data_IF_806902100941
#
_entry.id   IF_806902100941
#
_cell.length_a   1.000
_cell.length_b   1.000
_cell.length_c   1.000
_cell.angle_alpha   90.00
_cell.angle_beta   90.00
_cell.angle_gamma   90.00
#
_symmetry.space_group_name_H-M   'P 1'
#
loop_
_entity.id
_entity.type
_entity.pdbx_description
1 polymer ?
#
# COMPACT_ATOMS: atom_id res chain seq x y z
N UNK A 1 4.97 -23.12 20.74
CA UNK A 1 5.78 -21.96 20.55
C UNK A 1 5.83 -20.69 21.74
N UNK A 2 6.20 -20.95 22.94
CA UNK A 2 5.91 -19.46 23.31
C UNK A 2 6.50 -18.31 22.65
N UNK A 3 5.32 -17.47 22.80
CA UNK A 3 5.90 -16.11 22.35
C UNK A 3 6.67 -15.30 23.47
N UNK A 4 8.08 -15.26 22.76
CA UNK A 4 8.70 -13.68 23.69
C UNK A 4 8.17 -12.75 23.38
N UNK A 5 7.13 -12.17 24.36
CA UNK A 5 6.67 -11.08 23.89
C UNK A 5 7.51 -9.70 24.97
N UNK A 6 8.37 -8.83 23.78
CA UNK A 6 9.04 -7.93 24.26
C UNK A 6 8.72 -6.88 25.32
N UNK A 7 8.91 -6.73 26.28
CA UNK A 7 8.25 -5.68 27.55
C UNK A 7 8.71 -4.03 27.01
N UNK A 8 9.89 -3.91 25.94
CA UNK A 8 10.08 -3.01 25.97
C UNK A 8 9.65 -2.34 24.90
N UNK A 9 8.64 -2.87 23.82
CA UNK A 9 8.55 -2.11 23.02
C UNK A 9 7.12 -1.58 23.15
N UNK A 10 7.35 -0.10 22.90
CA UNK A 10 6.26 0.48 22.72
C UNK A 10 5.45 1.19 20.85
N UNK A 11 4.67 1.08 20.31
CA UNK A 11 4.00 1.56 19.66
C UNK A 11 4.08 3.41 19.48
N UNK A 12 4.47 3.95 18.60
CA UNK A 12 4.61 5.07 18.55
C UNK A 12 3.39 5.91 17.36
N UNK A 13 2.14 6.09 18.03
CA UNK A 13 0.88 6.84 16.79
C UNK A 13 1.65 7.90 16.47
N UNK A 14 0.83 7.90 14.97
CA UNK A 14 1.77 9.23 14.40
C UNK A 14 0.16 10.10 14.22
N UNK A 15 0.51 11.01 14.57
CA UNK A 15 -0.72 12.56 14.62
C UNK A 15 -1.52 12.04 13.05
N UNK A 16 -0.82 11.61 12.47
CA UNK A 16 -1.81 11.29 10.77
C UNK A 16 -2.07 9.63 11.23
N UNK A 17 -3.41 9.61 11.35
CA UNK A 17 -4.05 7.98 11.04
C UNK A 17 -4.42 7.90 9.50
N UNK A 18 -4.83 6.27 9.32
CA UNK A 18 -4.76 5.61 7.99
C UNK A 18 -6.13 6.29 8.01
N UNK A 19 -7.12 6.55 9.04
CA UNK A 19 -8.57 7.34 8.50
C UNK A 19 -8.40 8.65 7.84
N UNK A 20 -7.47 8.98 8.68
CA UNK A 20 -7.52 10.71 7.61
C UNK A 20 -6.75 10.53 6.32
N UNK A 21 -6.04 10.27 6.52
CA UNK A 21 -5.14 9.46 4.36
C UNK A 21 -6.80 8.91 3.67
N UNK A 22 -7.21 8.32 4.24
CA UNK A 22 -8.37 7.46 3.50
C UNK A 22 -9.32 8.83 3.41
N UNK A 23 -9.81 9.42 4.07
CA UNK A 23 -10.28 10.65 4.34
C UNK A 23 -10.14 11.55 3.03
N UNK A 24 -9.02 12.03 3.31
CA UNK A 24 -8.15 12.91 2.16
C UNK A 24 -8.04 12.85 0.36
N UNK A 25 -8.17 11.17 0.31
CA UNK A 25 -7.56 10.41 -0.81
C UNK A 25 -9.10 10.63 -1.60
N UNK A 26 -10.20 10.27 -0.84
CA UNK A 26 -11.12 9.42 -1.16
C UNK A 26 -11.31 8.08 -1.54
N UNK A 27 -10.19 6.85 -0.80
CA UNK A 27 -10.17 5.72 -1.51
C UNK A 27 -9.13 5.30 -0.11
N UNK A 28 -9.49 3.89 -0.32
CA UNK A 28 -8.79 2.90 1.43
C UNK A 28 -7.31 2.88 0.12
N UNK A 29 -6.24 2.86 0.62
CA UNK A 29 -4.94 2.58 0.91
C UNK A 29 -4.87 0.86 0.41
N UNK A 30 -4.25 0.25 -0.23
CA UNK A 30 -3.58 -1.29 -0.36
C UNK A 30 -2.67 -1.14 -1.13
N UNK A 31 -2.23 -2.23 -1.34
CA UNK A 31 -0.75 -3.04 -2.07
C UNK A 31 -1.13 -3.95 -2.88
N UNK A 32 -0.68 -3.70 -4.47
CA UNK A 32 -1.03 -4.71 -5.36
C UNK A 32 0.85 -5.58 -5.73
N UNK A 33 0.84 -6.21 -4.90
CA UNK A 33 2.17 -6.91 -5.24
C UNK A 33 2.14 -7.95 -6.44
N UNK A 34 2.96 -7.08 -7.86
CA UNK A 34 2.74 -8.32 -8.85
C UNK A 34 4.09 -8.89 -8.20
N UNK A 35 3.82 -10.61 -9.10
CA UNK A 35 4.70 -11.57 -8.99
C UNK A 35 4.74 -12.27 -10.23
N UNK A 36 5.84 -13.44 -10.72
CA UNK A 36 6.09 -14.14 -11.58
C UNK A 36 7.03 -14.20 -12.36
N UNK A 37 7.33 -15.16 -12.72
CA UNK A 37 8.23 -15.63 -13.88
C UNK A 37 8.96 -14.26 -14.69
N UNK A 38 10.42 -13.94 -14.94
CA UNK A 38 11.09 -12.87 -15.94
C UNK A 38 10.21 -12.93 -17.50
N UNK A 39 9.79 -11.78 -17.96
CA UNK A 39 9.43 -11.49 -19.18
C UNK A 39 7.38 -11.73 -18.63
N UNK A 40 7.27 -12.04 -17.41
CA UNK A 40 5.47 -12.31 -17.58
C UNK A 40 4.81 -11.33 -17.64
N UNK A 41 4.94 -9.73 -17.82
CA UNK A 41 4.28 -8.66 -18.08
C UNK A 41 4.12 -7.86 -16.68
N UNK A 42 4.97 -8.25 -15.64
CA UNK A 42 4.86 -7.75 -14.25
C UNK A 42 4.77 -6.01 -14.34
N UNK A 43 5.53 -5.54 -14.94
CA UNK A 43 6.20 -3.86 -15.37
C UNK A 43 5.21 -3.50 -16.27
N UNK A 44 4.63 -4.33 -17.10
CA UNK A 44 3.68 -3.75 -18.48
C UNK A 44 2.45 -3.60 -17.70
N UNK A 45 2.07 -4.44 -16.82
CA UNK A 45 0.90 -4.28 -16.15
C UNK A 45 1.05 -3.26 -14.95
N UNK A 46 1.90 -3.12 -14.03
CA UNK A 46 1.85 -2.09 -13.14
C UNK A 46 2.17 -0.46 -13.75
N UNK A 47 2.78 -0.65 -14.95
CA UNK A 47 2.89 0.82 -15.56
C UNK A 47 0.79 1.47 -16.22
N UNK A 48 0.72 0.37 -16.55
CA UNK A 48 -0.56 0.29 -17.57
C UNK A 48 -1.46 0.31 -16.29
N UNK A 49 -1.70 -0.16 -15.13
CA UNK A 49 -2.66 -0.01 -13.98
C UNK A 49 -2.36 1.86 -13.26
N UNK A 50 -0.70 1.95 -13.36
CA UNK A 50 -1.01 3.36 -12.83
C UNK A 50 -1.50 4.97 -13.39
N UNK A 51 -0.85 4.64 -14.82
CA UNK A 51 -1.40 5.03 -15.79
C UNK A 51 -3.58 5.46 -15.76
N UNK A 52 -4.35 3.92 -15.63
CA UNK A 52 -5.83 4.00 -15.22
C UNK A 52 -5.74 4.44 -14.00
N UNK A 53 -5.23 4.44 -13.05
CA UNK A 53 -5.59 5.18 -11.85
C UNK A 53 -5.52 5.89 -11.40
N UNK A 54 -4.71 7.03 -12.04
CA UNK A 54 -4.47 8.10 -12.40
C UNK A 54 -5.53 9.26 -13.20
N UNK A 55 -6.17 8.70 -14.26
CA UNK A 55 -7.30 9.24 -14.98
C UNK A 55 -8.67 8.75 -14.14
N UNK A 56 -8.49 7.94 -12.98
CA UNK A 56 -10.01 7.86 -12.06
C UNK A 56 -9.63 8.89 -10.68
N UNK A 57 -8.58 9.27 -10.95
CA UNK A 57 -8.09 10.46 -9.75
C UNK A 57 -7.44 9.77 -8.72
N UNK A 58 -6.90 8.34 -8.54
CA UNK A 58 -6.64 7.58 -7.41
C UNK A 58 -5.38 8.04 -7.26
N UNK A 59 -4.50 8.56 -6.65
CA UNK A 59 -3.19 8.70 -6.12
C UNK A 59 -2.21 7.70 -5.64
N UNK A 60 -1.22 7.20 -6.72
CA UNK A 60 -0.54 5.77 -6.71
C UNK A 60 1.05 6.61 -6.32
N UNK A 61 1.89 5.62 -6.06
CA UNK A 61 3.20 5.57 -5.86
C UNK A 61 3.91 4.96 -6.85
#
# INVERSE_FOLDING_TARGET
MTESKSSNIVWHEGTVSRKHRELLNQHRGFTIWFTGLSGSGKSTLSVALEERLYHMGCRTY
#
